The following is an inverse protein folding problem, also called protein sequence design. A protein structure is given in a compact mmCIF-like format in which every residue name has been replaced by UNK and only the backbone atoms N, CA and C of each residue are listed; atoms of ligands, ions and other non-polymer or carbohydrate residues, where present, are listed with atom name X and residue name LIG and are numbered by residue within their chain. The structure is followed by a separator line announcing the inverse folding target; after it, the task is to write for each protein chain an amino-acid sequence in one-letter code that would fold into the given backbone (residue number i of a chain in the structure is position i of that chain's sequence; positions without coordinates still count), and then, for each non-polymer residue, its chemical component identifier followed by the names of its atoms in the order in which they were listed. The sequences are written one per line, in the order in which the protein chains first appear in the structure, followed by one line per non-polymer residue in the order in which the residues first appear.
data_IF_887832352721
#
_entry.id   IF_887832352721
#
_cell.length_a   1.000
_cell.length_b   1.000
_cell.length_c   1.000
_cell.angle_alpha   90.00
_cell.angle_beta   90.00
_cell.angle_gamma   90.00
#
_symmetry.space_group_name_H-M   'P 1'
#
loop_
_entity.id
_entity.type
_entity.pdbx_description
1 polymer ?
#
# COMPACT_ATOMS: atom_id res chain seq x y z
N UNK A 1 -27.67 -52.36 -74.60
CA UNK A 1 -26.83 -52.20 -75.85
C UNK A 1 -26.67 -50.40 -76.03
N UNK A 2 -25.44 -50.06 -76.21
CA UNK A 2 -24.88 -49.02 -76.99
C UNK A 2 -25.19 -47.65 -76.14
N UNK A 3 -24.20 -46.59 -76.32
CA UNK A 3 -23.87 -45.39 -75.27
C UNK A 3 -24.89 -44.41 -76.39
N UNK A 4 -25.12 -43.23 -75.91
CA UNK A 4 -24.80 -42.03 -77.10
C UNK A 4 -23.89 -41.03 -76.88
N UNK A 5 -23.52 -40.66 -77.97
CA UNK A 5 -22.24 -39.33 -77.79
C UNK A 5 -22.60 -38.18 -77.14
N UNK A 6 -21.40 -37.63 -76.20
CA UNK A 6 -21.38 -36.20 -75.83
C UNK A 6 -21.48 -35.68 -77.21
N UNK A 7 -22.29 -34.28 -77.13
CA UNK A 7 -21.53 -33.09 -77.78
C UNK A 7 -21.27 -31.69 -77.15
N UNK A 8 -20.65 -31.28 -76.91
CA UNK A 8 -19.96 -30.21 -76.86
C UNK A 8 -20.10 -28.74 -76.97
N UNK A 9 -20.96 -28.07 -76.83
CA UNK A 9 -21.20 -26.62 -76.86
C UNK A 9 -20.48 -26.36 -76.30
N UNK A 10 -19.59 -25.05 -77.11
CA UNK A 10 -18.92 -24.24 -75.87
C UNK A 10 -19.40 -23.05 -76.32
N UNK A 11 -20.12 -22.37 -74.89
CA UNK A 11 -20.45 -21.27 -74.72
C UNK A 11 -19.88 -20.39 -74.09
N UNK A 12 -19.32 -19.40 -74.60
CA UNK A 12 -18.35 -17.77 -73.99
C UNK A 12 -19.49 -16.83 -73.13
N UNK A 13 -19.64 -17.02 -72.17
CA UNK A 13 -20.17 -15.65 -70.72
C UNK A 13 -19.12 -15.08 -70.59
N UNK A 14 -20.04 -13.68 -70.93
CA UNK A 14 -19.19 -12.41 -70.79
C UNK A 14 -19.43 -11.92 -68.86
N UNK A 15 -18.51 -12.03 -68.19
CA UNK A 15 -18.34 -11.97 -67.15
C UNK A 15 -18.12 -10.47 -66.94
N UNK A 16 -19.01 -9.47 -66.57
CA UNK A 16 -18.31 -8.16 -65.51
C UNK A 16 -18.28 -8.31 -64.50
N UNK A 17 -16.71 -7.97 -64.02
CA UNK A 17 -16.71 -8.26 -62.49
C UNK A 17 -16.36 -6.42 -62.21
N UNK A 18 -17.67 -6.43 -61.34
CA UNK A 18 -17.95 -4.70 -60.40
C UNK A 18 -16.43 -5.10 -59.35
N UNK A 19 -15.68 -4.86 -59.75
CA UNK A 19 -14.36 -4.20 -58.77
C UNK A 19 -14.97 -2.89 -57.52
N UNK A 20 -15.43 -3.90 -56.71
CA UNK A 20 -15.77 -3.13 -55.49
C UNK A 20 -14.81 -3.33 -54.65
N UNK A 21 -13.80 -1.60 -54.34
CA UNK A 21 -12.61 -1.48 -53.32
C UNK A 21 -13.17 -1.53 -52.11
N UNK A 22 -12.65 -2.89 -52.05
CA UNK A 22 -12.62 -2.81 -50.29
C UNK A 22 -11.57 -2.07 -49.54
N UNK A 23 -11.81 -0.75 -49.14
CA UNK A 23 -10.97 -0.12 -48.11
C UNK A 23 -11.09 -0.40 -46.48
N UNK A 24 -9.56 -1.57 -46.79
CA UNK A 24 -9.26 -2.74 -45.70
C UNK A 24 -8.93 -1.14 -44.15
N UNK A 25 -9.98 -0.84 -43.44
CA UNK A 25 -9.73 -0.42 -42.39
C UNK A 25 -9.19 -1.30 -41.76
N UNK A 26 -7.71 -0.18 -41.64
CA UNK A 26 -7.36 -1.41 -40.46
C UNK A 26 -7.83 -1.02 -39.17
N UNK A 27 -8.56 -1.26 -39.17
CA UNK A 27 -8.94 -1.19 -36.79
C UNK A 27 -7.84 -1.32 -36.43
N UNK A 28 -7.40 -0.01 -35.98
CA UNK A 28 -5.96 -0.23 -34.87
C UNK A 28 -7.04 -0.96 -33.47
N UNK A 29 -6.40 -2.15 -32.92
CA UNK A 29 -7.02 -2.74 -31.41
C UNK A 29 -7.10 -0.85 -31.00
N UNK A 30 -8.49 -0.72 -29.94
CA UNK A 30 -8.82 -0.30 -29.15
C UNK A 30 -7.40 0.22 -28.19
N UNK A 31 -6.68 1.48 -28.48
CA UNK A 31 -5.66 1.48 -27.40
C UNK A 31 -6.20 1.08 -26.23
N UNK A 32 -5.21 0.31 -25.77
CA UNK A 32 -6.07 0.10 -23.83
C UNK A 32 -5.03 1.08 -23.18
N UNK A 33 -6.12 1.72 -22.45
CA UNK A 33 -5.62 3.07 -21.52
C UNK A 33 -3.96 2.58 -20.90
N UNK A 34 -3.05 3.20 -20.54
CA UNK A 34 -2.26 2.78 -19.64
C UNK A 34 -2.67 2.39 -18.51
N UNK A 35 -2.07 1.22 -17.57
CA UNK A 35 -2.47 1.00 -16.56
C UNK A 35 -1.35 1.29 -14.97
N UNK A 36 -1.66 1.71 -14.19
CA UNK A 36 -0.93 2.36 -12.90
C UNK A 36 -0.37 0.90 -12.95
N UNK A 37 1.18 0.90 -12.10
CA UNK A 37 1.60 0.08 -11.32
C UNK A 37 1.79 0.31 -9.76
N UNK A 38 2.07 -0.76 -9.20
CA UNK A 38 2.78 -0.36 -7.73
C UNK A 38 4.12 0.52 -7.58
N UNK A 39 4.91 0.44 -8.59
CA UNK A 39 6.16 0.73 -8.75
C UNK A 39 6.03 1.98 -9.41
N UNK A 40 4.93 2.42 -10.79
CA UNK A 40 5.00 3.93 -10.64
C UNK A 40 4.19 4.66 -9.30
N UNK A 41 3.27 3.96 -7.89
CA UNK A 41 2.55 4.69 -7.56
C UNK A 41 3.79 5.08 -6.48
N UNK A 42 5.21 4.18 -6.20
CA UNK A 42 6.08 4.21 -5.66
C UNK A 42 7.43 5.57 -6.05
N UNK A 43 7.20 5.48 -7.63
CA UNK A 43 7.98 6.28 -8.02
C UNK A 43 7.60 7.53 -8.09
N UNK A 44 6.46 8.23 -7.72
CA UNK A 44 5.93 9.45 -7.59
C UNK A 44 6.33 10.01 -6.34
N UNK A 45 6.39 8.86 -5.18
CA UNK A 45 7.13 9.31 -4.01
C UNK A 45 8.75 9.52 -3.87
N UNK A 46 8.94 8.90 -4.81
CA UNK A 46 10.29 8.80 -5.08
C UNK A 46 11.09 10.58 -5.15
N UNK A 47 12.10 10.34 -5.83
CA UNK A 47 13.19 11.37 -6.18
C UNK A 47 12.74 12.00 -7.70
N UNK A 48 12.69 13.18 -7.83
CA UNK A 48 12.29 13.98 -9.03
C UNK A 48 12.76 13.27 -10.69
N UNK A 49 13.70 12.55 -10.44
CA UNK A 49 14.42 11.34 -11.76
C UNK A 49 13.51 10.24 -11.71
N UNK A 50 12.87 9.61 -10.42
CA UNK A 50 11.98 8.47 -10.26
C UNK A 50 10.58 8.90 -11.26
N UNK A 51 10.11 10.44 -10.40
CA UNK A 51 8.36 10.47 -10.73
C UNK A 51 8.67 10.94 -11.96
N UNK A 52 9.76 11.83 -12.56
CA UNK A 52 9.42 12.04 -14.38
C UNK A 52 9.56 11.12 -15.41
N UNK A 53 9.96 9.74 -14.57
CA UNK A 53 9.87 8.82 -16.07
C UNK A 53 8.26 8.06 -15.91
N UNK A 54 7.45 8.07 -14.31
CA UNK A 54 5.79 7.53 -14.83
C UNK A 54 5.00 8.73 -15.97
N UNK A 55 4.79 7.88 -16.67
CA UNK A 55 3.45 8.40 -17.57
C UNK A 55 2.62 9.51 -17.15
N UNK A 56 2.47 10.48 -17.48
CA UNK A 56 1.86 11.86 -17.30
C UNK A 56 0.43 11.90 -16.77
N UNK A 57 -0.33 10.83 -17.57
CA UNK A 57 -1.68 10.69 -17.39
C UNK A 57 -1.91 9.87 -16.13
N UNK A 58 -0.91 8.75 -15.92
CA UNK A 58 -1.16 8.05 -14.47
C UNK A 58 -0.71 8.81 -13.34
N UNK A 59 0.75 9.62 -13.71
CA UNK A 59 0.93 10.42 -12.78
C UNK A 59 -0.32 11.22 -11.69
N UNK A 60 -0.79 12.00 -12.27
CA UNK A 60 -1.98 12.92 -12.48
C UNK A 60 -3.14 11.58 -11.61
N UNK A 61 -3.63 11.28 -12.14
CA UNK A 61 -4.40 10.20 -11.35
C UNK A 61 -3.73 9.26 -10.51
N UNK A 62 -2.73 9.08 -10.21
CA UNK A 62 -2.03 8.33 -8.33
C UNK A 62 -2.30 9.67 -7.79
N UNK A 63 -1.96 10.95 -8.54
CA UNK A 63 -1.28 11.95 -7.44
C UNK A 63 -2.67 12.23 -6.91
N UNK A 64 -4.10 12.33 -7.58
CA UNK A 64 -5.09 12.50 -7.35
C UNK A 64 -6.57 11.79 -6.12
N UNK A 65 -5.25 10.30 -6.40
CA UNK A 65 -5.73 9.45 -4.91
C UNK A 65 -4.50 9.48 -3.38
N UNK A 66 -3.52 10.35 -3.85
CA UNK A 66 -2.72 10.95 -2.94
C UNK A 66 -3.71 11.87 -1.59
N UNK A 67 -3.29 11.55 -0.15
CA UNK A 67 -4.30 12.01 0.89
C UNK A 67 -3.08 12.17 2.03
N UNK A 68 -1.79 13.10 1.81
CA UNK A 68 -0.97 13.46 2.60
C UNK A 68 -1.17 13.78 4.27
N UNK A 69 -0.94 13.05 5.20
CA UNK A 69 -1.00 12.87 6.64
C UNK A 69 0.51 14.29 7.08
N UNK A 70 1.41 13.89 6.23
CA UNK A 70 2.27 15.34 6.19
C UNK A 70 2.89 15.23 4.95
N UNK A 71 2.84 16.65 5.01
CA UNK A 71 2.96 17.79 3.54
C UNK A 71 3.94 16.76 2.94
N UNK A 72 4.49 16.38 1.80
CA UNK A 72 5.46 15.67 1.07
C UNK A 72 6.54 16.39 1.14
N UNK A 73 6.49 17.97 0.44
CA UNK A 73 7.67 18.55 0.62
C UNK A 73 7.68 19.32 1.59
N UNK A 74 8.83 19.76 2.44
CA UNK A 74 8.76 20.42 3.21
C UNK A 74 8.84 21.89 2.81
N UNK A 75 7.89 22.56 3.75
CA UNK A 75 7.52 24.14 3.24
C UNK A 75 8.54 24.73 4.29
N UNK A 76 9.44 25.88 3.20
CA UNK A 76 10.11 26.78 4.25
C UNK A 76 9.42 27.91 5.00
N UNK A 77 8.21 27.66 5.34
CA UNK A 77 7.39 28.37 5.75
C UNK A 77 6.45 28.94 6.79
N UNK A 78 7.36 28.10 8.21
CA UNK A 78 6.45 28.24 9.16
C UNK A 78 7.28 28.75 10.26
N UNK A 79 8.30 29.65 10.22
CA UNK A 79 8.37 30.48 11.48
C UNK A 79 7.35 31.29 12.34
N UNK A 80 7.04 30.10 12.70
CA UNK A 80 5.99 30.68 15.05
C UNK A 80 5.35 30.04 15.00
N UNK A 81 5.39 28.60 15.82
CA UNK A 81 4.91 28.74 16.99
C UNK A 81 5.26 28.21 18.23
N UNK A 82 4.75 28.91 19.72
CA UNK A 82 5.51 28.96 20.80
C UNK A 82 5.40 27.92 21.42
N UNK A 83 6.21 27.88 22.30
CA UNK A 83 6.10 26.28 23.25
C UNK A 83 5.04 25.22 23.72
N UNK A 84 5.49 23.95 22.98
CA UNK A 84 4.82 22.59 22.77
C UNK A 84 5.63 22.25 21.33
N UNK A 85 5.26 20.79 21.25
CA UNK A 85 5.94 20.11 19.86
C UNK A 85 4.83 20.72 18.71
N UNK A 86 5.68 21.53 18.04
CA UNK A 86 4.61 22.37 17.00
C UNK A 86 4.51 20.96 15.92
N UNK A 87 3.55 21.48 15.45
CA UNK A 87 2.93 20.10 14.24
C UNK A 87 4.26 20.36 12.86
N UNK A 88 4.87 21.41 13.12
CA UNK A 88 6.10 21.23 12.58
C UNK A 88 7.42 20.83 12.81
N UNK A 89 7.37 20.36 14.01
CA UNK A 89 8.87 19.09 14.80
C UNK A 89 7.90 17.83 14.21
N UNK A 90 7.11 16.83 14.35
CA UNK A 90 6.38 15.88 14.12
C UNK A 90 6.34 15.58 12.50
N UNK A 91 6.26 17.28 11.78
CA UNK A 91 6.55 16.81 10.28
C UNK A 91 7.58 16.31 10.26
N UNK A 92 8.88 16.97 10.75
CA UNK A 92 10.48 16.27 10.69
C UNK A 92 10.29 15.70 10.99
N UNK A 93 10.06 14.29 11.68
CA UNK A 93 10.39 13.34 12.43
C UNK A 93 9.77 12.32 10.85
N UNK A 94 8.53 12.92 10.41
CA UNK A 94 8.57 12.10 8.92
C UNK A 94 9.67 12.14 7.85
N UNK A 95 9.66 13.53 7.50
CA UNK A 95 10.88 14.01 6.01
C UNK A 95 12.49 13.10 6.67
N UNK A 96 12.79 13.37 7.87
CA UNK A 96 13.72 13.28 8.41
C UNK A 96 13.98 12.21 9.58
N UNK A 97 13.71 11.07 10.09
CA UNK A 97 13.33 10.38 11.16
C UNK A 97 14.42 10.08 12.07
N UNK A 98 13.98 9.57 12.81
CA UNK A 98 15.42 9.72 14.00
C UNK A 98 16.61 8.72 13.40
N UNK A 99 18.05 8.63 13.95
CA UNK A 99 18.92 8.10 13.18
C UNK A 99 18.73 6.60 13.35
N UNK A 100 18.20 6.02 14.03
CA UNK A 100 17.88 4.26 13.99
C UNK A 100 17.52 4.34 13.09
N UNK A 101 16.19 4.57 12.40
CA UNK A 101 15.53 4.60 11.20
C UNK A 101 15.66 4.99 9.94
N UNK A 102 16.58 6.10 10.34
CA UNK A 102 17.99 6.19 9.08
C UNK A 102 19.01 4.98 8.83
N UNK A 103 19.48 4.16 9.73
CA UNK A 103 20.22 3.01 10.16
C UNK A 103 19.57 1.85 9.22
N UNK A 104 18.33 1.63 9.68
CA UNK A 104 17.53 0.44 9.32
C UNK A 104 17.40 0.88 7.69
N UNK A 105 16.81 1.62 6.86
CA UNK A 105 16.56 2.41 5.69
C UNK A 105 18.26 2.53 4.84
N UNK A 106 19.43 2.49 5.33
CA UNK A 106 20.24 2.27 4.83
C UNK A 106 20.96 0.63 4.48
N UNK A 107 20.47 0.18 6.06
CA UNK A 107 20.65 -1.51 5.46
C UNK A 107 19.91 -2.21 4.78
N UNK A 108 18.59 -1.46 4.72
CA UNK A 108 17.98 -2.47 3.72
C UNK A 108 18.25 -1.65 2.06
N UNK A 109 18.74 -0.62 1.82
CA UNK A 109 19.46 -0.39 0.64
C UNK A 109 20.90 -0.68 0.20
N UNK A 110 21.55 -0.59 1.14
CA UNK A 110 23.43 -1.35 1.28
C UNK A 110 22.80 -3.00 1.19
N UNK A 111 22.08 -3.66 1.18
CA UNK A 111 21.96 -4.97 1.49
C UNK A 111 21.27 -5.65 0.28
N UNK A 112 20.82 -4.61 -1.12
CA UNK A 112 20.14 -5.22 -2.01
C UNK A 112 18.85 -5.12 -1.79
N UNK A 113 18.05 -4.59 -1.00
CA UNK A 113 16.89 -5.10 -0.89
C UNK A 113 16.46 -6.63 0.33
N UNK A 114 17.79 -7.38 0.78
CA UNK A 114 17.75 -8.55 1.50
C UNK A 114 16.69 -8.40 2.43
N UNK A 115 15.09 -9.02 2.81
CA UNK A 115 14.66 -8.42 4.15
C UNK A 115 15.44 -9.75 5.04
N UNK A 116 16.06 -10.22 4.80
CA UNK A 116 17.38 -10.67 5.88
C UNK A 116 17.76 -10.22 6.89
N UNK A 117 18.29 -8.65 6.40
CA UNK A 117 19.21 -7.87 7.18
C UNK A 117 18.37 -7.33 7.82
N UNK A 118 16.87 -6.76 7.60
CA UNK A 118 15.88 -6.13 8.67
C UNK A 118 15.89 -7.14 9.66
N UNK A 119 15.87 -8.70 9.23
CA UNK A 119 15.77 -9.72 10.83
C UNK A 119 16.78 -9.71 11.48
N UNK A 120 17.79 -9.17 11.10
CA UNK A 120 19.29 -9.46 11.90
C UNK A 120 19.25 -7.87 12.93
N UNK A 121 18.65 -7.24 12.64
CA UNK A 121 18.21 -5.71 13.68
C UNK A 121 17.31 -6.38 14.75
N UNK A 122 16.40 -7.10 14.81
CA UNK A 122 16.10 -7.43 15.99
C UNK A 122 16.52 -7.90 17.37
N UNK A 123 15.68 -7.91 18.39
CA UNK A 123 16.48 -8.40 19.18
C UNK A 123 15.77 -9.47 19.14
N UNK A 124 16.86 -10.96 19.58
CA UNK A 124 16.88 -12.56 19.83
C UNK A 124 15.53 -13.09 20.48
N UNK A 125 15.45 -11.83 21.44
CA UNK A 125 14.24 -12.12 22.77
C UNK A 125 12.86 -12.52 22.20
N UNK A 126 12.39 -13.55 22.42
CA UNK A 126 10.82 -13.92 22.25
C UNK A 126 9.80 -13.43 23.01
N UNK A 127 9.06 -12.55 22.44
CA UNK A 127 7.76 -12.37 23.39
C UNK A 127 6.63 -12.81 23.02
N UNK A 128 6.13 -13.40 23.96
CA UNK A 128 4.71 -13.83 24.08
C UNK A 128 3.65 -12.74 23.27
N UNK A 129 2.72 -12.79 22.22
CA UNK A 129 1.63 -12.12 22.15
C UNK A 129 0.81 -11.84 23.51
N UNK A 130 0.75 -11.28 23.54
CA UNK A 130 -0.49 -11.05 25.25
C UNK A 130 -2.12 -11.00 24.14
N UNK A 131 -3.03 -11.03 25.08
CA UNK A 131 -4.19 -11.08 24.98
C UNK A 131 -4.53 -10.00 24.62
N UNK A 132 -4.79 -9.22 23.35
CA UNK A 132 -5.42 -8.03 23.51
C UNK A 132 -6.84 -7.94 23.20
N UNK A 133 -7.26 -7.04 24.40
CA UNK A 133 -8.30 -6.26 23.90
C UNK A 133 -9.51 -8.39 24.19
N UNK A 134 -8.92 -9.26 24.85
CA UNK A 134 -9.93 -10.48 24.90
C UNK A 134 -9.73 -10.98 23.62
N UNK A 135 -8.85 -10.67 22.59
CA UNK A 135 -9.01 -11.75 21.25
C UNK A 135 -9.06 -13.26 21.49
N UNK A 136 -8.53 -13.58 22.63
CA UNK A 136 -8.43 -15.22 22.67
C UNK A 136 -9.52 -15.57 23.17
N UNK A 137 -10.84 -14.95 23.49
CA UNK A 137 -12.04 -15.57 23.61
C UNK A 137 -12.81 -16.53 22.67
N UNK A 138 -12.07 -15.37 21.33
CA UNK A 138 -12.71 -15.38 19.99
C UNK A 138 -11.85 -16.26 18.95
N UNK A 139 -10.77 -16.74 19.74
CA UNK A 139 -9.87 -17.73 19.47
C UNK A 139 -9.54 -16.86 17.82
N UNK A 140 -9.41 -15.03 17.84
CA UNK A 140 -8.27 -14.44 17.27
C UNK A 140 -7.00 -14.12 17.55
N UNK A 141 -6.43 -14.74 16.05
CA UNK A 141 -4.82 -14.48 16.10
C UNK A 141 -4.47 -13.12 15.43
N UNK A 142 -4.14 -12.25 15.89
CA UNK A 142 -3.69 -10.62 15.28
C UNK A 142 -2.64 -10.77 14.92
N UNK A 143 -2.00 -11.70 15.09
CA UNK A 143 -0.87 -11.38 14.58
C UNK A 143 -0.27 -12.84 13.86
N UNK A 144 0.67 -12.90 12.75
CA UNK A 144 1.77 -14.19 12.06
C UNK A 144 2.18 -15.46 13.17
N UNK A 145 2.86 -15.30 14.52
CA UNK A 145 3.08 -15.93 15.18
C UNK A 145 2.41 -15.83 16.77
N UNK A 146 2.67 -16.76 17.47
CA UNK A 146 1.97 -16.96 18.73
C UNK A 146 2.95 -15.37 19.60
N UNK A 147 3.96 -15.31 19.14
CA UNK A 147 5.21 -14.49 19.72
C UNK A 147 5.62 -13.23 18.59
N UNK A 148 6.51 -12.34 18.95
CA UNK A 148 6.86 -11.55 18.18
C UNK A 148 8.22 -11.03 18.95
N UNK A 149 9.24 -10.38 18.25
CA UNK A 149 10.12 -9.50 18.74
C UNK A 149 10.10 -8.11 18.95
N UNK A 150 11.34 -7.71 19.17
CA UNK A 150 11.31 -6.03 18.83
C UNK A 150 12.59 -5.65 18.11
N UNK A 151 12.56 -4.58 17.44
CA UNK A 151 13.96 -3.92 16.96
C UNK A 151 15.05 -4.13 18.46
N UNK A 152 16.68 -3.92 18.28
CA UNK A 152 17.37 -3.91 19.56
C UNK A 152 17.35 -2.48 19.59
N UNK A 153 17.56 -1.29 18.96
CA UNK A 153 16.97 0.43 19.11
C UNK A 153 15.43 0.17 19.82
N UNK A 154 15.46 0.60 20.80
CA UNK A 154 14.53 1.55 21.55
C UNK A 154 13.77 2.38 20.47
N UNK A 155 14.42 3.23 20.30
CA UNK A 155 14.12 4.37 19.76
C UNK A 155 13.43 4.03 18.25
N UNK A 156 13.99 3.07 17.93
CA UNK A 156 13.00 2.49 16.63
C UNK A 156 11.81 2.21 16.82
N UNK A 157 11.71 1.36 17.78
CA UNK A 157 9.79 0.92 18.24
C UNK A 157 9.49 1.66 18.70
N UNK A 158 9.64 2.92 19.55
CA UNK A 158 9.02 3.91 19.50
C UNK A 158 8.72 5.00 18.73
N UNK A 159 9.50 4.86 17.24
CA UNK A 159 9.36 5.38 16.58
C UNK A 159 8.03 5.23 15.59
N UNK A 160 7.88 3.40 15.63
CA UNK A 160 7.06 2.72 14.81
C UNK A 160 5.46 2.96 15.30
N UNK A 161 5.69 2.88 16.37
CA UNK A 161 4.03 3.74 17.89
C UNK A 161 4.28 4.57 17.63
N UNK A 162 4.95 5.91 17.53
CA UNK A 162 4.93 6.96 17.23
C UNK A 162 4.13 7.21 15.46
N UNK A 163 4.18 6.35 14.85
CA UNK A 163 3.20 6.19 13.21
C UNK A 163 2.19 5.79 13.62
N UNK A 164 1.71 4.89 14.52
CA UNK A 164 0.39 4.71 14.63
C UNK A 164 -0.47 5.86 15.12
N UNK A 165 0.14 6.08 16.38
CA UNK A 165 -0.50 7.43 17.07
C UNK A 165 -0.57 8.68 16.19
N UNK A 166 0.51 8.92 15.41
CA UNK A 166 0.31 10.16 13.81
C UNK A 166 -0.81 9.83 13.31
N UNK A 167 -1.03 8.24 12.64
CA UNK A 167 -2.26 8.44 11.70
C UNK A 167 -3.61 8.44 12.39
N UNK A 168 -3.46 8.25 13.77
CA UNK A 168 -4.75 8.74 14.57
C UNK A 168 -5.23 9.57 14.67
N UNK A 169 -4.58 10.38 14.83
CA UNK A 169 -3.89 12.18 15.11
C UNK A 169 -4.19 12.75 14.05
N UNK A 170 -3.74 12.51 12.57
CA UNK A 170 -4.11 13.26 11.79
C UNK A 170 -5.31 12.70 10.68
N UNK A 171 -5.43 11.37 10.50
CA UNK A 171 -6.20 11.23 9.44
C UNK A 171 -7.30 11.90 9.62
N UNK A 172 -8.42 12.17 10.84
CA UNK A 172 -9.41 12.85 10.10
C UNK A 172 -9.25 14.60 9.47
N UNK A 173 -8.37 14.83 9.27
CA UNK A 173 -7.96 16.06 8.40
C UNK A 173 -8.34 15.66 6.99
N UNK A 174 -7.97 14.40 6.87
CA UNK A 174 -7.99 13.56 5.20
C UNK A 174 -9.07 12.64 5.17
N UNK A 175 -10.18 12.53 6.51
CA UNK A 175 -11.47 11.85 5.83
C UNK A 175 -11.37 10.35 6.30
N UNK A 176 -10.19 9.95 7.37
CA UNK A 176 -10.32 8.75 7.76
C UNK A 176 -9.93 8.96 9.32
N UNK A 177 -10.83 8.56 9.52
CA UNK A 177 -11.34 8.27 11.11
C UNK A 177 -11.35 7.23 11.56
N UNK A 178 -9.87 6.73 12.47
CA UNK A 178 -9.32 5.60 12.68
C UNK A 178 -9.03 5.32 14.36
N UNK A 179 -9.11 4.38 14.57
CA UNK A 179 -9.21 3.99 15.93
C UNK A 179 -7.70 3.11 16.20
N UNK A 180 -7.04 2.95 17.49
CA UNK A 180 -6.32 1.73 17.86
C UNK A 180 -6.77 0.73 18.28
N UNK A 181 -6.97 -0.82 18.26
CA UNK A 181 -7.85 -1.56 18.47
C UNK A 181 -7.62 -2.59 17.78
N UNK A 182 -7.69 -4.27 18.06
CA UNK A 182 -7.84 -5.65 17.22
C UNK A 182 -8.56 -5.48 16.14
N UNK A 183 -9.39 -4.82 15.65
CA UNK A 183 -9.98 -4.45 14.50
C UNK A 183 -9.84 -3.13 13.83
N UNK A 184 -9.41 -2.51 13.97
CA UNK A 184 -8.66 -1.13 13.21
C UNK A 184 -7.39 -0.60 13.83
N UNK A 185 -6.53 -0.72 12.80
CA UNK A 185 -5.03 -0.27 12.83
C UNK A 185 -4.19 -0.64 13.82
N UNK A 186 -3.97 -2.05 13.89
CA UNK A 186 -3.48 -2.67 14.86
C UNK A 186 -1.84 -3.26 14.18
N UNK A 187 -1.87 -3.33 12.53
CA UNK A 187 -0.96 -3.38 12.00
C UNK A 187 -0.23 -2.70 11.04
N UNK A 188 0.89 -2.98 10.30
CA UNK A 188 1.39 -2.71 8.78
C UNK A 188 2.44 -4.15 8.79
N UNK A 189 2.76 -4.06 7.43
CA UNK A 189 4.08 -4.62 6.68
C UNK A 189 5.15 -3.79 6.20
N UNK A 190 6.06 -4.15 7.39
CA UNK A 190 7.57 -3.63 6.53
C UNK A 190 7.94 -4.23 5.13
N UNK A 191 8.03 -3.86 4.24
CA UNK A 191 8.39 -3.98 2.79
C UNK A 191 9.69 -3.12 2.42
N UNK A 192 10.31 -3.72 1.42
CA UNK A 192 11.31 -3.28 1.16
C UNK A 192 11.38 -3.39 -0.54
N UNK A 193 11.44 -2.03 -1.11
CA UNK A 193 10.80 -1.77 -2.27
C UNK A 193 11.74 -2.55 -3.79
N UNK A 194 11.14 -3.30 -4.47
CA UNK A 194 11.66 -3.45 -5.87
C UNK A 194 13.00 -3.20 -5.99
N UNK A 195 12.31 -2.00 -6.87
CA UNK A 195 13.24 -1.43 -7.73
C UNK A 195 14.46 -0.27 -7.25
N UNK A 196 13.94 -0.09 -5.83
CA UNK A 196 14.85 1.24 -5.22
C UNK A 196 15.11 0.98 -3.77
N UNK A 197 15.02 -0.45 -3.30
CA UNK A 197 15.53 -1.00 -2.05
C UNK A 197 15.06 -0.09 -1.06
N UNK A 198 13.83 0.67 -1.17
CA UNK A 198 13.56 1.65 -0.15
C UNK A 198 12.39 1.16 0.80
N UNK A 199 13.08 1.17 1.83
CA UNK A 199 12.20 0.49 3.59
C UNK A 199 10.64 1.20 3.23
N UNK A 200 9.90 0.23 3.12
CA UNK A 200 8.61 0.96 3.74
C UNK A 200 7.57 0.64 4.50
N UNK A 201 6.48 0.93 5.30
CA UNK A 201 5.70 0.26 5.64
C UNK A 201 3.87 0.31 5.25
N UNK A 202 3.11 -0.18 5.03
CA UNK A 202 2.08 -0.13 4.66
C UNK A 202 1.07 -1.14 5.26
N UNK A 203 0.00 0.14 6.15
CA UNK A 203 -0.48 -0.21 7.02
C UNK A 203 -1.82 -0.54 6.92
N UNK A 204 -2.74 -1.49 7.52
CA UNK A 204 -4.09 -1.23 7.06
C UNK A 204 -4.86 -0.80 8.21
N UNK A 205 -5.88 -0.17 7.81
CA UNK A 205 -6.96 0.34 9.16
C UNK A 205 -7.96 -0.07 8.33
N UNK A 206 -8.95 -0.62 9.30
CA UNK A 206 -10.43 -1.02 9.16
C UNK A 206 -10.53 -2.67 8.80
N UNK A 207 -9.26 -3.06 9.46
CA UNK A 207 -8.82 -4.83 9.09
C UNK A 207 -10.28 -5.55 9.32
N UNK A 208 -11.11 -5.63 10.24
CA UNK A 208 -12.31 -6.43 10.53
C UNK A 208 -13.52 -5.71 10.88
N UNK A 209 -13.71 -5.42 9.36
CA UNK A 209 -15.20 -4.72 9.69
C UNK A 209 -16.34 -5.67 9.93
N UNK A 210 -17.32 -4.82 10.41
CA UNK A 210 -18.26 -6.13 11.64
C UNK A 210 -18.91 -6.73 10.33
N UNK A 211 -19.45 -7.66 10.31
CA UNK A 211 -20.61 -8.73 9.29
C UNK A 211 -21.98 -7.96 9.34
N UNK A 212 -22.34 -7.71 8.41
CA UNK A 212 -23.74 -7.00 8.18
C UNK A 212 -23.98 -7.60 6.81
N UNK A 213 -25.61 -8.10 7.08
CA UNK A 213 -26.04 -9.20 5.92
C UNK A 213 -26.60 -8.41 4.75
N UNK A 214 -26.50 -7.31 4.98
CA UNK A 214 -26.96 -5.77 3.95
C UNK A 214 -25.89 -5.15 3.32
N UNK A 215 -25.18 -4.83 4.26
CA UNK A 215 -23.83 -4.06 3.76
C UNK A 215 -22.65 -4.99 3.82
N UNK A 216 -22.10 -5.94 4.36
CA UNK A 216 -20.86 -6.66 4.44
C UNK A 216 -21.27 -7.93 4.75
N UNK A 217 -21.67 -8.81 3.56
CA UNK A 217 -22.00 -10.17 4.39
C UNK A 217 -20.71 -11.29 3.91
N UNK A 218 -19.56 -10.89 5.00
CA UNK A 218 -18.23 -11.59 4.25
C UNK A 218 -18.43 -11.68 5.76
N UNK A 219 -17.81 -13.47 6.16
CA UNK A 219 -17.16 -13.75 7.01
C UNK A 219 -15.64 -13.60 7.12
N UNK A 220 -15.27 -12.46 7.81
CA UNK A 220 -13.58 -13.07 7.70
C UNK A 220 -13.20 -13.59 8.89
N UNK A 221 -13.73 -14.58 9.49
CA UNK A 221 -13.31 -15.75 10.89
C UNK A 221 -13.00 -14.75 12.38
N UNK A 222 -12.41 -15.35 13.06
CA UNK A 222 -12.82 -15.52 14.62
C UNK A 222 -12.25 -13.98 14.87
N UNK A 223 -11.19 -13.31 14.20
CA UNK A 223 -11.14 -11.67 14.49
C UNK A 223 -12.26 -10.84 14.31
N UNK A 224 -13.26 -10.90 13.07
CA UNK A 224 -14.51 -10.66 13.04
C UNK A 224 -15.22 -10.25 14.29
N UNK A 225 -15.30 -11.05 15.09
CA UNK A 225 -16.48 -11.48 15.65
C UNK A 225 -16.09 -10.67 17.33
N UNK A 226 -17.37 -9.90 17.00
CA UNK A 226 -17.30 -8.18 17.95
C UNK A 226 -16.93 -7.21 17.77
N UNK A 227 -16.84 -6.97 16.11
CA UNK A 227 -16.42 -5.51 15.47
C UNK A 227 -17.27 -4.92 14.91
N UNK A 228 -16.88 -3.65 16.10
CA UNK A 228 -17.56 -2.75 15.48
C UNK A 228 -17.30 -1.45 14.17
N UNK A 229 -16.42 -1.79 13.44
CA UNK A 229 -15.77 -1.28 12.87
C UNK A 229 -17.29 -1.21 11.57
N UNK A 230 -17.52 0.08 11.17
CA UNK A 230 -18.85 -0.07 10.01
C UNK A 230 -18.09 0.24 8.98
N UNK A 231 -18.68 -0.78 7.98
CA UNK A 231 -18.49 -0.77 6.14
C UNK A 231 -19.14 0.12 5.56
N UNK A 232 -18.30 1.00 4.92
CA UNK A 232 -18.88 2.41 4.17
C UNK A 232 -17.54 2.92 3.38
N UNK A 233 -17.58 4.18 2.74
CA UNK A 233 -16.89 4.48 2.02
C UNK A 233 -15.57 5.28 2.55
N UNK A 234 -15.77 5.17 4.08
CA UNK A 234 -14.04 5.55 4.88
C UNK A 234 -13.25 4.50 4.48
N UNK A 235 -13.47 2.97 3.71
CA UNK A 235 -12.89 1.65 3.60
C UNK A 235 -11.64 1.92 2.49
N UNK A 236 -12.36 3.05 1.76
CA UNK A 236 -11.59 3.86 0.41
C UNK A 236 -10.24 4.00 0.60
N UNK A 237 -10.08 4.18 2.42
CA UNK A 237 -9.40 5.22 3.03
C UNK A 237 -8.28 4.63 3.87
N UNK A 238 -8.27 3.02 3.53
CA UNK A 238 -7.68 2.25 4.34
C UNK A 238 -6.31 1.96 4.33
N UNK A 239 -5.50 1.96 2.87
CA UNK A 239 -3.93 1.46 2.99
C UNK A 239 -3.70 2.91 3.18
N UNK A 240 -2.38 2.90 4.00
CA UNK A 240 -1.34 4.48 4.83
C UNK A 240 -0.39 3.56 4.59
N UNK A 241 0.63 4.32 3.53
CA UNK A 241 1.70 4.01 3.23
C UNK A 241 2.72 5.06 3.71
N UNK A 242 4.19 4.49 4.49
CA UNK A 242 4.76 5.00 5.00
C UNK A 242 6.28 4.62 4.32
N UNK A 243 6.86 5.86 3.96
CA UNK A 243 8.18 5.39 2.84
C UNK A 243 9.39 6.08 3.85
N UNK A 244 10.58 5.60 4.28
CA UNK A 244 11.65 6.12 5.15
C UNK A 244 12.10 6.53 3.81
N UNK A 245 13.11 7.68 4.12
CA UNK A 245 13.89 8.43 3.15
C UNK A 245 14.52 7.62 2.48
N UNK A 246 15.05 7.90 1.31
CA UNK A 246 15.26 7.06 0.40
C UNK A 246 16.54 7.23 0.33
N UNK A 247 17.60 6.10 0.11
CA UNK A 247 19.49 6.57 0.48
C UNK A 247 19.59 6.37 -0.97
N UNK A 248 20.81 7.56 -1.13
CA UNK A 248 21.25 7.51 -2.54
C UNK A 248 22.39 6.62 -2.28
N UNK A 249 23.39 6.63 -3.33
CA UNK A 249 24.96 5.50 -3.27
C UNK A 249 25.61 6.26 -2.64
N UNK A 250 25.71 8.13 -2.33
CA UNK A 250 26.53 8.37 -1.29
C UNK A 250 26.25 8.02 0.71
N UNK A 251 27.08 7.80 0.99
CA UNK A 251 26.82 7.76 2.27
C UNK A 251 26.00 8.58 3.68
N UNK A 252 25.98 9.60 3.36
CA UNK A 252 25.42 10.43 3.48
C UNK A 252 24.45 11.26 3.40
N UNK A 253 23.88 10.96 2.44
CA UNK A 253 22.55 11.93 1.31
C UNK A 253 21.87 10.64 1.06
N UNK A 254 20.84 11.89 0.86
CA UNK A 254 19.26 11.21 0.29
C UNK A 254 18.46 11.80 -0.44
N UNK A 255 17.61 10.53 -1.41
CA UNK A 255 17.30 11.13 -3.13
C UNK A 255 16.20 11.51 -2.83
N UNK A 256 15.14 10.84 -1.40
CA UNK A 256 13.78 11.57 -1.32
C UNK A 256 13.70 11.80 0.29
N UNK A 257 12.63 12.27 0.88
CA UNK A 257 12.80 12.40 2.18
C UNK A 257 11.62 11.22 2.52
N UNK A 258 11.16 11.24 3.75
CA UNK A 258 10.17 10.56 4.10
C UNK A 258 9.25 10.36 3.88
N UNK A 259 7.97 9.95 4.18
CA UNK A 259 6.34 10.09 3.65
C UNK A 259 5.39 9.77 4.56
N UNK A 260 4.16 9.90 4.62
CA UNK A 260 3.30 9.28 5.41
C UNK A 260 2.49 9.84 4.45
N UNK A 261 1.22 9.27 3.56
CA UNK A 261 0.33 9.39 2.59
C UNK A 261 -1.01 8.02 2.82
N UNK A 262 -2.25 8.85 3.13
CA UNK A 262 -3.31 7.73 2.41
C UNK A 262 -3.84 7.46 1.31
N UNK A 263 -3.74 6.25 0.78
CA UNK A 263 -3.70 5.98 -0.79
C UNK A 263 -5.01 5.66 -0.77
N UNK A 264 -5.48 6.98 -1.18
CA UNK A 264 -7.15 6.60 -1.68
C UNK A 264 -7.85 5.81 -2.78
N UNK A 265 -8.46 4.61 -2.44
CA UNK A 265 -8.84 3.26 -3.42
C UNK A 265 -10.45 3.82 -3.81
N UNK A 266 -11.14 4.95 -3.84
CA UNK A 266 -12.40 4.90 -4.05
C UNK A 266 -12.95 4.20 -5.67
N UNK A 267 -13.78 3.69 -5.68
CA UNK A 267 -13.64 3.15 -6.62
C UNK A 267 -13.61 3.63 -8.33
N UNK A 268 -13.89 4.59 -8.32
CA UNK A 268 -13.50 5.27 -9.59
C UNK A 268 -12.15 5.99 -9.96
N UNK A 269 -11.34 5.53 -8.92
CA UNK A 269 -9.94 6.01 -8.82
C UNK A 269 -8.98 4.61 -9.60
N UNK A 270 -7.70 5.03 -10.03
CA UNK A 270 -6.65 4.20 -10.47
C UNK A 270 -6.53 3.47 -9.72
N UNK A 271 -6.02 3.84 -8.52
CA UNK A 271 -5.47 2.88 -7.34
C UNK A 271 -6.63 1.91 -7.10
N UNK A 272 -7.94 1.83 -7.32
CA UNK A 272 -8.87 0.75 -7.13
C UNK A 272 -8.81 0.08 -8.60
N UNK A 273 -8.69 0.76 -9.39
CA UNK A 273 -8.73 -0.19 -10.85
C UNK A 273 -7.83 -0.70 -11.07
N UNK A 274 -6.71 -0.22 -11.09
CA UNK A 274 -5.21 -1.03 -11.21
C UNK A 274 -4.15 -1.30 -10.49
N UNK A 275 -4.46 -1.36 -8.65
CA UNK A 275 -3.29 -2.00 -8.55
C UNK A 275 -3.96 -2.75 -7.46
N UNK A 276 -5.70 -2.69 -7.04
CA UNK A 276 -6.10 -3.48 -5.97
C UNK A 276 -6.10 -4.94 -6.96
N UNK A 277 -6.21 -6.06 -6.31
CA UNK A 277 -6.66 -7.35 -7.33
C UNK A 277 -8.19 -7.33 -7.09
N UNK A 278 -8.66 -7.97 -7.92
CA UNK A 278 -10.47 -8.06 -8.47
C UNK A 278 -10.81 -9.27 -6.75
N UNK A 279 -10.47 -9.65 -6.82
CA UNK A 279 -10.54 -11.26 -5.10
C UNK A 279 -10.53 -10.31 -3.77
N UNK A 280 -9.89 -8.79 -3.88
CA UNK A 280 -9.94 -8.28 -2.32
C UNK A 280 -10.61 -6.91 -2.79
N UNK A 281 -11.13 -6.38 -4.09
CA UNK A 281 -11.39 -5.44 -4.37
C UNK A 281 -12.68 -4.54 -3.47
N UNK A 282 -13.49 -5.71 -2.58
CA UNK A 282 -14.88 -5.36 -1.92
C UNK A 282 -14.19 -4.55 -0.41
N UNK A 283 -12.61 -5.10 0.03
CA UNK A 283 -12.49 -4.72 0.97
C UNK A 283 -11.16 -3.53 0.88
N UNK A 284 -10.85 -3.31 -0.64
CA UNK A 284 -10.06 -2.01 -1.01
C UNK A 284 -8.60 -2.31 -0.66
N UNK A 285 -8.04 -3.60 -0.36
CA UNK A 285 -6.55 -4.03 -0.13
C UNK A 285 -5.88 -3.67 -1.17
N UNK A 286 -4.40 -3.02 -1.04
CA UNK A 286 -3.34 -3.26 -1.25
C UNK A 286 -3.05 -4.17 -0.73
N UNK A 287 -1.91 -5.39 -1.63
CA UNK A 287 -1.10 -6.37 -0.72
C UNK A 287 0.26 -5.97 -1.09
N UNK A 288 0.84 -5.65 0.11
CA UNK A 288 2.63 -5.32 0.77
C UNK A 288 2.77 -5.77 -0.15
N UNK A 289 3.36 -7.09 -0.71
CA UNK A 289 3.97 -8.07 -1.87
C UNK A 289 3.69 -7.00 -3.30
N UNK A 290 2.58 -6.61 -3.47
CA UNK A 290 2.47 -5.91 -5.02
C UNK A 290 3.55 -4.66 -4.76
N UNK A 291 3.97 -4.01 -3.29
CA UNK A 291 4.98 -3.12 -3.06
C UNK A 291 6.75 -3.39 -2.98
N UNK A 292 6.61 -4.55 -2.74
CA UNK A 292 8.17 -5.36 -2.05
C UNK A 292 8.43 -6.67 -1.78
N UNK A 293 9.34 -6.09 -1.33
CA UNK A 293 9.52 -7.94 -0.55
C UNK A 293 9.67 -7.76 1.13
N UNK A 294 8.74 -8.23 1.56
CA UNK A 294 7.92 -8.41 2.77
C UNK A 294 9.29 -8.84 3.76
N UNK A 295 9.58 -7.92 5.04
CA UNK A 295 10.43 -8.22 5.78
C UNK A 295 9.75 -8.93 7.15
N UNK A 296 8.88 -7.73 7.29
CA UNK A 296 8.57 -8.18 8.92
C UNK A 296 6.78 -7.69 9.17
N UNK A 297 5.94 -8.18 9.91
CA UNK A 297 4.24 -7.72 10.11
C UNK A 297 4.91 -6.74 11.66
N UNK A 298 4.86 -5.34 11.35
CA UNK A 298 4.59 -4.45 12.63
C UNK A 298 3.30 -4.31 13.17
N UNK A 299 3.00 -4.43 14.82
CA UNK A 299 2.30 -4.63 15.40
C UNK A 299 1.57 -4.21 16.35
N UNK A 300 0.80 -2.89 17.16
CA UNK A 300 0.37 -2.18 17.81
C UNK A 300 -0.74 -2.98 18.53
N UNK A 301 -0.46 -3.49 20.03
CA UNK A 301 -1.04 -4.09 20.57
C UNK A 301 -1.88 -3.42 21.80
N UNK A 302 -2.90 -3.78 22.43
CA UNK A 302 -3.08 -3.30 23.57
C UNK A 302 -2.80 -4.33 24.39
N UNK A 303 -1.65 -4.29 25.72
CA UNK A 303 -1.49 -5.30 26.83
C UNK A 303 -1.76 -4.83 27.98
N UNK A 304 -2.68 -4.03 28.18
CA UNK A 304 -3.75 -4.34 29.14
C UNK A 304 -3.61 -3.73 30.58
N UNK A 305 -1.86 -3.45 30.79
CA UNK A 305 -1.13 -2.97 31.81
C UNK A 305 -1.43 -1.55 32.83
N UNK A 306 -2.41 -1.43 32.25
CA UNK A 306 -3.41 1.01 32.66
C UNK A 306 -3.99 1.50 31.14
N UNK A 307 -4.57 2.38 31.21
CA UNK A 307 -5.35 2.69 30.44
C UNK A 307 -5.29 3.83 29.17
N UNK A 308 -4.99 3.30 28.18
CA UNK A 308 -4.75 2.13 27.11
C UNK A 308 -3.59 2.32 27.36
N UNK A 309 -2.67 0.92 27.07
CA UNK A 309 -0.94 0.90 26.91
C UNK A 309 -0.81 -0.11 25.65
N UNK A 310 -0.21 0.73 25.22
CA UNK A 310 0.09 -0.57 23.69
C UNK A 310 2.12 -0.92 23.61
N UNK A 311 1.95 -1.74 23.15
CA UNK A 311 3.42 -2.37 22.91
C UNK A 311 3.49 -2.67 21.16
N UNK A 312 4.43 -2.41 20.55
CA UNK A 312 5.24 -3.40 19.02
C UNK A 312 5.68 -4.38 19.42
N UNK A 313 5.14 -5.34 18.47
CA UNK A 313 5.60 -6.50 18.11
C UNK A 313 5.65 -6.78 16.82
N UNK A 314 7.14 -7.49 16.58
CA UNK A 314 7.77 -7.78 15.12
C UNK A 314 7.41 -8.94 14.38
N UNK A 315 7.14 -9.62 13.67
CA UNK A 315 6.97 -11.00 13.41
C UNK A 315 7.24 -11.32 12.11
#
# INVERSE_FOLDING_TARGET
MGNPNVSLRLGILVSLSLTTCYCYSSQRPPLTPPKATPSDLLSLLGSTSQSSKVNPLISHQLQSCFRFLVPFTPTNHFQRARRGLCVSDENELIWRPPQPVLDLARLAFDSGGDPDAIHRALDPTILPVPDAEGSKENRCQLTRTPYGRRFISQELNSYLEFLFKLIVARGPAVGLNVSLNRYDLFHGHLFIARDTARLGILFHAKEYPAYDKDVFPYNMGYCQIGSTVTYNDSMNLRNILWLAPLPNNSTNDWEAPGVLVVLDAHPEGIIYRDIIPDYVNFVRTIYEDDLGNVAVDVNYLNIGNRVPSYQIFIC
#
